data_IF_608923801438
#
_entry.id   IF_608923801438
#
_cell.length_a   1.000
_cell.length_b   1.000
_cell.length_c   1.000
_cell.angle_alpha   90.00
_cell.angle_beta   90.00
_cell.angle_gamma   90.00
#
_symmetry.space_group_name_H-M   'P 1'
#
loop_
_entity.id
_entity.type
_entity.pdbx_description
1 polymer ?
#
# COMPACT_ATOMS: atom_id res chain seq x y z
N UNK A 1 35.09 66.66 -62.65
CA UNK A 1 34.15 66.67 -64.04
C UNK A 1 33.62 65.83 -63.22
N UNK A 2 31.79 65.16 -63.98
CA UNK A 2 31.12 66.11 -64.91
C UNK A 2 29.91 65.69 -64.76
N UNK A 3 28.75 66.25 -64.99
CA UNK A 3 27.11 65.92 -64.62
C UNK A 3 27.08 65.10 -65.51
N UNK A 4 25.91 63.99 -65.42
CA UNK A 4 25.03 63.16 -66.02
C UNK A 4 23.42 63.47 -65.29
N UNK A 5 22.66 63.80 -66.01
CA UNK A 5 21.09 63.89 -65.52
C UNK A 5 20.67 63.27 -66.47
N UNK A 6 18.95 62.96 -65.99
CA UNK A 6 18.08 62.33 -66.68
C UNK A 6 17.52 60.59 -67.18
N UNK A 7 16.80 60.29 -66.90
CA UNK A 7 15.10 60.78 -67.11
C UNK A 7 14.05 59.88 -65.85
N UNK A 8 13.35 60.08 -64.54
CA UNK A 8 12.05 60.42 -64.73
C UNK A 8 11.06 59.00 -65.45
N UNK A 9 10.19 59.14 -64.18
CA UNK A 9 9.36 58.06 -64.45
C UNK A 9 8.31 57.25 -63.13
N UNK A 10 7.89 58.13 -62.38
CA UNK A 10 5.93 58.17 -62.04
C UNK A 10 5.58 56.91 -61.99
N UNK A 11 5.29 56.98 -60.47
CA UNK A 11 4.06 55.79 -60.09
C UNK A 11 3.89 56.55 -58.86
N UNK A 12 3.31 57.54 -58.29
CA UNK A 12 2.88 57.69 -56.86
C UNK A 12 1.78 56.48 -56.57
N UNK A 13 2.27 55.53 -55.56
CA UNK A 13 1.09 54.42 -54.93
C UNK A 13 1.31 55.05 -53.16
N UNK A 14 0.87 55.92 -53.21
CA UNK A 14 0.14 56.02 -52.09
C UNK A 14 -0.81 55.01 -52.08
N UNK A 15 -0.91 54.26 -50.18
CA UNK A 15 -1.95 53.72 -49.76
C UNK A 15 -3.00 54.23 -49.38
N UNK A 16 -4.11 54.61 -50.19
CA UNK A 16 -5.53 55.29 -49.98
C UNK A 16 -5.73 54.48 -48.95
N UNK A 17 -5.78 54.98 -47.34
CA UNK A 17 -6.09 54.76 -46.27
C UNK A 17 -8.05 55.09 -46.23
N UNK A 18 -8.59 54.35 -47.20
CA UNK A 18 -10.27 54.27 -47.04
C UNK A 18 -10.31 53.87 -45.90
N UNK A 19 -11.06 55.50 -44.82
CA UNK A 19 -11.92 55.62 -44.11
C UNK A 19 -13.37 54.91 -43.98
N UNK A 20 -13.21 54.00 -43.99
CA UNK A 20 -14.51 52.76 -43.70
C UNK A 20 -15.07 53.11 -42.52
N UNK A 21 -15.29 54.42 -42.24
CA UNK A 21 -16.34 54.43 -41.34
C UNK A 21 -17.49 53.39 -41.01
N UNK A 22 -17.06 52.14 -41.25
CA UNK A 22 -18.17 51.33 -40.77
C UNK A 22 -18.86 51.69 -39.47
N UNK A 23 -19.89 51.81 -39.16
CA UNK A 23 -20.50 51.84 -37.82
C UNK A 23 -20.39 50.13 -37.49
N UNK A 24 -19.18 50.17 -36.52
CA UNK A 24 -19.80 48.87 -35.21
C UNK A 24 -21.16 49.62 -35.00
N UNK A 25 -22.08 48.44 -35.37
CA UNK A 25 -23.50 48.91 -34.39
C UNK A 25 -22.83 48.34 -32.92
N UNK A 26 -22.55 49.22 -32.24
CA UNK A 26 -22.60 49.04 -30.49
C UNK A 26 -23.83 47.78 -30.70
N UNK A 27 -23.56 46.33 -30.98
CA UNK A 27 -23.81 45.56 -29.89
C UNK A 27 -24.49 45.53 -28.79
N UNK A 28 -24.68 46.82 -28.15
CA UNK A 28 -24.76 46.81 -26.53
C UNK A 28 -25.84 45.81 -26.04
N UNK A 29 -24.69 44.48 -25.95
CA UNK A 29 -24.99 43.41 -25.07
C UNK A 29 -25.20 44.11 -23.47
N UNK A 30 -26.34 44.48 -23.32
CA UNK A 30 -26.56 45.54 -22.09
C UNK A 30 -26.24 44.51 -20.45
N UNK A 31 -24.92 43.77 -20.54
CA UNK A 31 -24.20 43.01 -20.02
C UNK A 31 -23.16 43.99 -18.61
N UNK A 32 -24.13 43.89 -17.72
CA UNK A 32 -23.69 45.02 -16.91
C UNK A 32 -21.78 45.04 -16.60
N UNK A 33 -20.89 45.55 -16.76
CA UNK A 33 -19.30 45.86 -16.65
C UNK A 33 -18.68 45.17 -15.45
N UNK A 34 -19.52 45.13 -14.14
CA UNK A 34 -19.24 44.78 -12.68
C UNK A 34 -20.15 44.00 -12.87
N UNK A 35 -19.51 42.54 -11.31
CA UNK A 35 -19.83 41.32 -11.01
C UNK A 35 -21.00 41.34 -10.62
N UNK A 36 -21.48 42.69 -9.50
CA UNK A 36 -22.64 43.11 -8.67
C UNK A 36 -24.01 43.37 -10.16
N UNK A 37 -23.89 43.84 -11.08
CA UNK A 37 -25.09 44.39 -12.48
C UNK A 37 -24.95 42.85 -12.50
N UNK A 38 -23.82 42.00 -13.03
CA UNK A 38 -24.27 40.45 -13.52
C UNK A 38 -25.20 39.47 -12.81
N UNK A 39 -25.07 39.66 -11.36
CA UNK A 39 -25.28 39.23 -10.44
C UNK A 39 -26.83 39.85 -10.21
N UNK A 40 -27.10 40.59 -10.54
CA UNK A 40 -28.40 41.10 -10.38
C UNK A 40 -29.18 40.64 -12.34
N UNK A 41 -28.60 40.81 -12.81
CA UNK A 41 -29.24 40.30 -14.53
C UNK A 41 -29.29 38.92 -14.36
N UNK A 42 -28.52 38.11 -14.23
CA UNK A 42 -28.37 36.24 -14.62
C UNK A 42 -27.77 35.52 -13.12
N UNK A 43 -28.06 35.53 -12.26
CA UNK A 43 -28.40 34.87 -11.12
C UNK A 43 -27.73 33.28 -10.86
N UNK A 44 -28.48 33.29 -11.79
CA UNK A 44 -28.68 31.63 -11.85
C UNK A 44 -27.58 31.04 -12.66
N UNK A 45 -26.76 31.59 -13.50
CA UNK A 45 -25.58 31.82 -14.90
C UNK A 45 -24.35 31.85 -13.86
N UNK A 46 -24.39 32.63 -13.59
CA UNK A 46 -23.54 33.14 -12.22
C UNK A 46 -23.41 32.35 -11.10
N UNK A 47 -24.41 31.81 -10.22
CA UNK A 47 -24.37 30.55 -9.28
C UNK A 47 -23.55 29.31 -9.76
N UNK A 48 -24.33 28.75 -10.90
CA UNK A 48 -23.67 27.55 -11.47
C UNK A 48 -22.14 28.04 -12.00
N UNK A 49 -21.84 29.14 -12.88
CA UNK A 49 -20.50 29.14 -13.03
C UNK A 49 -19.43 29.15 -11.80
N UNK A 50 -19.81 29.71 -10.55
CA UNK A 50 -19.01 29.27 -9.66
C UNK A 50 -19.00 28.22 -8.65
N UNK A 51 -20.29 27.40 -8.83
CA UNK A 51 -20.11 25.82 -8.24
C UNK A 51 -19.47 25.05 -8.94
N UNK A 52 -19.14 25.17 -10.44
CA UNK A 52 -18.51 24.83 -11.52
C UNK A 52 -16.94 25.10 -10.95
N UNK A 53 -16.46 26.47 -10.95
CA UNK A 53 -15.45 26.63 -10.34
C UNK A 53 -14.89 26.42 -8.90
N UNK A 54 -15.89 26.18 -8.51
CA UNK A 54 -15.57 25.37 -6.71
C UNK A 54 -15.49 23.74 -6.94
N UNK A 55 -16.09 23.53 -7.59
CA UNK A 55 -16.12 21.84 -7.97
C UNK A 55 -14.58 21.36 -8.48
N UNK A 56 -14.58 22.68 -9.79
CA UNK A 56 -13.07 22.40 -10.44
C UNK A 56 -11.91 22.34 -9.32
N UNK A 57 -11.52 23.75 -8.41
CA UNK A 57 -10.71 23.79 -7.30
C UNK A 57 -10.62 22.06 -6.40
N UNK A 58 -12.02 22.19 -6.15
CA UNK A 58 -12.29 20.91 -5.29
C UNK A 58 -11.40 19.23 -5.55
N UNK A 59 -11.82 19.35 -6.89
CA UNK A 59 -11.42 18.12 -7.65
C UNK A 59 -9.58 18.40 -8.22
N UNK A 60 -8.73 19.68 -8.17
CA UNK A 60 -7.15 20.10 -8.27
C UNK A 60 -6.80 19.84 -7.10
N UNK A 61 -7.55 19.87 -5.67
CA UNK A 61 -7.39 19.88 -4.30
C UNK A 61 -7.00 18.29 -4.13
N UNK A 62 -8.29 17.53 -4.81
CA UNK A 62 -8.53 15.73 -4.63
C UNK A 62 -7.19 15.62 -4.84
N UNK A 63 -7.12 15.71 -6.53
CA UNK A 63 -5.47 15.56 -7.27
C UNK A 63 -4.43 15.71 -6.48
N UNK A 64 -4.20 16.99 -5.91
CA UNK A 64 -2.97 17.38 -5.68
C UNK A 64 -2.68 16.24 -4.38
N UNK A 65 -3.84 15.81 -3.22
CA UNK A 65 -3.81 15.11 -2.33
C UNK A 65 -3.36 13.57 -2.80
N UNK A 66 -4.61 13.15 -3.62
CA UNK A 66 -3.78 11.77 -4.49
C UNK A 66 -2.27 11.71 -4.85
N UNK A 67 -1.68 12.88 -5.64
CA UNK A 67 -0.55 12.51 -6.22
C UNK A 67 0.28 12.52 -4.99
N UNK A 68 0.22 13.55 -4.23
CA UNK A 68 0.88 13.06 -2.49
C UNK A 68 1.18 12.09 -2.20
N UNK A 69 -0.48 11.26 -2.10
CA UNK A 69 -0.63 10.15 -1.51
C UNK A 69 -0.10 8.85 -2.06
N UNK A 70 -0.21 8.83 -4.10
CA UNK A 70 0.54 7.76 -4.41
C UNK A 70 2.55 8.46 -4.02
N UNK A 71 2.92 9.08 -3.59
CA UNK A 71 4.30 9.64 -3.68
C UNK A 71 4.21 8.51 -2.38
N UNK A 72 3.74 9.21 -1.43
CA UNK A 72 4.50 8.85 0.14
C UNK A 72 4.10 7.43 0.20
N UNK A 73 3.22 6.37 -0.41
CA UNK A 73 2.92 5.21 -0.62
C UNK A 73 3.93 4.47 -1.13
N UNK A 74 4.96 5.30 -2.76
CA UNK A 74 6.01 4.60 -2.84
C UNK A 74 7.26 4.67 -2.35
N UNK A 75 7.23 5.86 -1.48
CA UNK A 75 8.21 5.76 -0.34
C UNK A 75 8.18 4.90 0.75
N UNK A 76 6.66 4.59 1.39
CA UNK A 76 6.87 4.06 2.36
C UNK A 76 6.93 2.28 2.20
N UNK A 77 6.63 1.98 1.02
CA UNK A 77 7.21 0.69 -0.06
C UNK A 77 9.01 0.87 0.28
N UNK A 78 9.52 1.61 -0.35
CA UNK A 78 11.10 1.49 0.10
C UNK A 78 11.38 1.49 0.92
N UNK A 79 10.77 2.27 2.22
CA UNK A 79 10.85 1.28 3.61
C UNK A 79 10.77 0.27 3.67
N UNK A 80 9.68 -0.65 3.30
CA UNK A 80 9.90 -1.29 3.62
C UNK A 80 10.89 -2.79 3.33
N UNK A 81 10.97 -2.07 1.86
CA UNK A 81 12.21 -3.18 0.82
C UNK A 81 13.31 -2.63 2.23
N UNK A 82 14.20 -1.58 2.24
CA UNK A 82 15.32 -1.71 3.24
C UNK A 82 15.09 -2.03 4.46
N UNK A 83 14.02 -1.36 4.85
CA UNK A 83 13.89 -1.93 6.79
C UNK A 83 13.12 -2.87 7.03
N UNK A 84 12.86 -3.85 6.47
CA UNK A 84 11.78 -4.90 6.74
C UNK A 84 11.89 -5.54 7.84
N UNK A 85 13.13 -5.65 8.71
CA UNK A 85 12.91 -6.63 10.09
C UNK A 85 13.58 -5.79 11.31
N UNK A 86 13.18 -6.52 12.35
CA UNK A 86 13.66 -6.09 13.54
C UNK A 86 14.98 -5.17 13.65
N UNK A 87 16.14 -6.13 13.04
CA UNK A 87 17.43 -5.45 13.05
C UNK A 87 18.19 -3.85 12.69
N UNK A 88 17.02 -3.82 11.82
CA UNK A 88 17.38 -2.39 11.25
C UNK A 88 16.46 -1.38 12.79
N UNK A 89 16.02 -1.85 13.95
CA UNK A 89 15.32 -0.71 14.70
C UNK A 89 16.36 0.60 15.42
N UNK A 90 17.51 0.03 15.37
CA UNK A 90 18.75 1.28 15.58
C UNK A 90 19.37 2.11 14.22
N UNK A 91 18.93 2.04 13.44
CA UNK A 91 19.26 3.07 12.19
C UNK A 91 18.69 3.97 12.35
N UNK A 92 19.61 5.21 12.39
CA UNK A 92 19.26 6.53 12.54
C UNK A 92 18.55 7.38 11.46
N UNK A 93 17.88 8.27 11.27
CA UNK A 93 17.22 8.83 10.05
C UNK A 93 18.84 9.06 8.99
N UNK A 94 19.88 9.50 9.70
CA UNK A 94 20.93 10.35 8.83
C UNK A 94 21.43 8.98 7.62
N UNK A 95 21.90 7.65 8.57
CA UNK A 95 22.29 6.46 7.48
C UNK A 95 20.98 6.19 6.61
N UNK A 96 19.83 6.40 7.06
CA UNK A 96 19.06 5.58 6.24
C UNK A 96 18.62 6.65 4.91
N UNK A 97 18.89 8.11 5.36
CA UNK A 97 18.61 9.18 4.34
C UNK A 97 19.70 8.79 3.13
N UNK A 98 21.23 8.37 3.98
CA UNK A 98 22.59 8.42 3.12
C UNK A 98 22.07 7.24 1.85
N UNK A 99 21.52 6.36 2.30
CA UNK A 99 21.63 4.78 1.47
C UNK A 99 20.06 5.06 0.49
N UNK A 100 19.11 5.77 0.80
CA UNK A 100 18.19 6.17 -0.10
C UNK A 100 18.10 7.37 -0.69
N UNK A 101 19.12 7.99 -0.23
CA UNK A 101 19.12 9.41 -1.15
C UNK A 101 19.23 9.33 -2.90
N UNK A 102 19.75 8.29 -3.73
CA UNK A 102 19.98 7.80 -4.79
C UNK A 102 18.65 7.63 -5.28
N UNK A 103 17.59 7.27 -4.66
CA UNK A 103 16.48 6.70 -4.93
C UNK A 103 15.74 7.68 -5.42
N UNK A 104 14.62 7.49 -6.44
CA UNK A 104 13.48 8.94 -7.37
C UNK A 104 13.01 8.95 -5.74
N UNK A 105 11.71 7.77 -5.50
CA UNK A 105 11.06 7.82 -4.23
C UNK A 105 11.56 8.81 -2.73
N UNK A 106 12.82 8.80 -2.91
CA UNK A 106 13.27 9.89 -2.03
C UNK A 106 13.12 11.04 -2.04
N UNK A 107 13.66 11.63 -3.61
CA UNK A 107 13.54 12.90 -4.04
C UNK A 107 12.23 12.96 -4.41
N UNK A 108 11.50 12.68 -4.55
CA UNK A 108 10.02 13.09 -4.87
C UNK A 108 8.96 13.71 -3.69
N UNK A 109 9.52 13.96 -2.70
CA UNK A 109 9.10 14.42 -1.46
C UNK A 109 9.71 15.16 -0.47
N UNK A 110 9.81 16.20 -0.01
CA UNK A 110 10.54 17.20 1.18
C UNK A 110 11.11 16.12 1.93
N UNK A 111 12.02 16.84 2.59
CA UNK A 111 12.90 15.92 3.57
C UNK A 111 12.27 16.00 4.84
N UNK A 112 11.51 16.96 4.86
CA UNK A 112 10.57 17.04 6.18
C UNK A 112 9.46 15.67 6.42
N UNK A 113 9.21 15.73 5.76
CA UNK A 113 8.12 14.64 5.04
C UNK A 113 9.15 13.25 5.29
N UNK A 114 9.48 12.91 4.20
CA UNK A 114 10.10 11.47 4.56
C UNK A 114 10.65 11.54 5.82
N UNK A 115 11.34 11.80 6.78
CA UNK A 115 11.73 12.18 8.18
C UNK A 115 10.67 11.73 8.88
N UNK A 116 9.72 11.94 8.98
CA UNK A 116 8.21 11.64 9.70
C UNK A 116 8.21 10.43 8.97
N UNK A 117 7.57 10.31 8.00
CA UNK A 117 7.08 8.76 7.44
C UNK A 117 8.29 7.93 7.63
N UNK A 118 9.76 7.75 8.02
CA UNK A 118 10.68 7.33 8.84
C UNK A 118 10.58 6.95 10.03
N UNK A 119 10.12 7.71 10.96
CA UNK A 119 9.85 7.92 12.34
C UNK A 119 8.53 6.92 12.21
N UNK A 120 7.32 7.05 11.89
CA UNK A 120 6.29 6.40 11.86
C UNK A 120 6.57 5.08 11.19
N UNK A 121 7.18 4.51 10.31
CA UNK A 121 7.34 3.34 10.25
C UNK A 121 8.85 2.30 10.66
N UNK A 122 9.62 3.24 11.79
CA UNK A 122 10.21 2.64 12.80
C UNK A 122 9.57 2.97 14.23
N UNK A 123 8.30 3.31 14.40
CA UNK A 123 7.52 2.98 15.78
C UNK A 123 6.79 2.17 15.57
N UNK A 124 6.09 1.68 14.02
CA UNK A 124 5.09 0.55 13.54
C UNK A 124 6.28 -0.56 13.98
N UNK A 125 7.29 -0.72 13.09
CA UNK A 125 8.37 -1.83 13.34
C UNK A 125 8.55 -2.43 15.34
N UNK A 126 8.46 -1.52 15.76
CA UNK A 126 8.87 -1.69 17.26
C UNK A 126 7.60 -2.15 17.64
N UNK A 127 6.29 -1.29 17.55
CA UNK A 127 5.38 -2.21 17.86
C UNK A 127 5.33 -3.36 17.11
N UNK A 128 5.26 -3.92 16.35
CA UNK A 128 5.49 -5.32 15.54
C UNK A 128 6.42 -6.04 16.51
N UNK A 129 7.63 -5.53 17.00
CA UNK A 129 8.52 -6.76 17.48
C UNK A 129 8.09 -6.85 18.86
N UNK A 130 7.32 -5.63 19.95
CA UNK A 130 7.28 -5.61 20.91
C UNK A 130 5.85 -6.97 20.82
N UNK A 131 4.93 -6.74 20.16
CA UNK A 131 3.72 -7.62 20.34
C UNK A 131 4.30 -9.36 19.54
N UNK A 132 5.11 -9.38 18.68
CA UNK A 132 5.85 -10.26 18.32
C UNK A 132 6.52 -11.05 19.38
N UNK A 133 7.20 -10.62 20.31
CA UNK A 133 7.62 -10.87 21.62
C UNK A 133 6.76 -11.04 22.73
N UNK A 134 5.72 -10.51 23.22
CA UNK A 134 5.04 -10.51 23.98
C UNK A 134 3.83 -12.15 23.20
N UNK A 135 3.49 -12.26 22.09
CA UNK A 135 2.54 -13.62 21.65
C UNK A 135 3.56 -14.47 21.44
N UNK A 136 5.01 -14.52 21.51
CA UNK A 136 5.98 -15.93 21.95
C UNK A 136 6.14 -15.92 23.41
N UNK A 137 5.53 -15.02 24.42
CA UNK A 137 5.56 -15.50 25.72
C UNK A 137 4.71 -15.88 26.31
N UNK A 138 3.40 -14.97 25.91
CA UNK A 138 1.88 -16.04 26.08
C UNK A 138 2.11 -17.58 25.48
N UNK A 139 2.47 -17.87 24.38
CA UNK A 139 2.94 -19.14 23.64
C UNK A 139 3.55 -19.92 24.66
N UNK A 140 4.52 -19.39 24.90
CA UNK A 140 5.53 -20.00 26.00
C UNK A 140 4.77 -20.46 27.34
N UNK A 141 4.24 -19.34 27.55
CA UNK A 141 3.27 -19.83 29.27
C UNK A 141 2.06 -20.67 29.08
N UNK A 142 1.39 -20.71 28.21
CA UNK A 142 0.71 -21.69 27.89
C UNK A 142 1.13 -23.22 27.71
N UNK A 143 2.24 -23.52 27.18
CA UNK A 143 2.89 -24.42 27.14
C UNK A 143 3.67 -25.21 28.16
N UNK A 144 3.91 -24.18 28.50
CA UNK A 144 4.29 -24.32 30.46
C UNK A 144 3.00 -24.98 31.24
N UNK A 145 1.90 -24.23 31.60
CA UNK A 145 0.79 -24.93 31.79
C UNK A 145 0.06 -26.24 31.39
N UNK A 146 0.30 -25.93 30.20
CA UNK A 146 0.10 -27.67 29.59
C UNK A 146 0.84 -28.78 30.36
N UNK A 147 2.37 -28.22 29.61
CA UNK A 147 3.25 -29.44 30.61
C UNK A 147 3.02 -30.00 31.95
N UNK A 148 2.45 -28.57 32.85
CA UNK A 148 2.29 -28.74 34.42
C UNK A 148 1.07 -29.38 35.01
N UNK A 149 -0.15 -29.41 33.85
CA UNK A 149 -1.27 -30.15 33.98
C UNK A 149 -1.39 -31.33 33.50
N UNK A 150 -0.44 -31.58 32.69
CA UNK A 150 -0.01 -33.01 32.22
C UNK A 150 0.88 -34.11 32.98
N UNK A 151 1.98 -33.08 33.79
CA UNK A 151 2.63 -33.91 35.13
C UNK A 151 1.73 -34.35 35.98
N UNK A 152 0.72 -33.20 36.38
CA UNK A 152 -0.23 -33.60 37.50
C UNK A 152 -0.68 -34.55 37.27
N UNK A 153 -1.58 -34.75 36.05
CA UNK A 153 -2.17 -36.10 35.22
C UNK A 153 -1.58 -37.26 35.60
N UNK A 154 -0.45 -36.89 35.09
CA UNK A 154 0.45 -38.41 35.09
C UNK A 154 0.86 -38.44 36.71
N UNK A 155 0.55 -37.81 37.60
CA UNK A 155 1.09 -37.68 38.45
C UNK A 155 0.19 -38.85 39.34
N UNK A 156 -1.31 -38.16 39.30
CA UNK A 156 -2.68 -38.65 39.60
C UNK A 156 -2.76 -39.87 39.05
N UNK A 157 -2.50 -40.32 38.08
CA UNK A 157 -2.79 -42.01 37.47
C UNK A 157 -1.68 -42.73 38.37
N UNK A 158 -0.57 -42.60 38.48
CA UNK A 158 0.64 -43.23 39.35
C UNK A 158 0.05 -43.15 40.99
N UNK A 159 -0.61 -42.17 41.66
CA UNK A 159 -0.98 -42.00 42.68
C UNK A 159 -2.24 -42.93 42.98
N UNK A 160 -3.25 -43.33 41.75
CA UNK A 160 -4.56 -44.02 41.82
C UNK A 160 -3.69 -45.56 41.49
N UNK A 161 -2.72 -45.69 40.60
CA UNK A 161 -2.36 -47.01 40.34
C UNK A 161 -1.86 -47.68 41.50
N UNK A 162 -0.82 -47.24 42.38
CA UNK A 162 -0.40 -47.22 43.39
C UNK A 162 -1.74 -47.90 44.33
N UNK A 163 -2.72 -46.79 45.22
CA UNK A 163 -3.84 -47.31 45.22
C UNK A 163 -4.96 -48.36 45.54
N UNK A 164 -4.69 -49.00 44.04
CA UNK A 164 -5.53 -50.08 43.53
C UNK A 164 -4.35 -51.04 43.98
N UNK A 165 -2.97 -51.00 43.53
CA UNK A 165 -2.02 -52.20 44.15
C UNK A 165 -1.88 -53.00 45.61
N UNK A 166 -2.65 -52.78 46.45
CA UNK A 166 -2.97 -52.98 47.80
C UNK A 166 -3.92 -53.80 47.66
N UNK A 167 -4.27 -54.81 46.73
CA UNK A 167 -5.48 -56.32 47.04
C UNK A 167 -5.39 -56.92 45.96
N UNK A 168 -4.13 -57.99 46.12
CA UNK A 168 -3.85 -58.86 45.47
C UNK A 168 -2.55 -59.80 46.23
N UNK A 169 -2.75 -60.25 47.14
CA UNK A 169 -1.86 -60.81 48.01
C UNK A 169 -1.81 -61.49 49.48
N UNK A 170 -2.92 -62.40 49.46
CA UNK A 170 -3.35 -63.84 50.10
C UNK A 170 -4.63 -64.37 49.84
N UNK A 171 -4.66 -65.11 48.52
CA UNK A 171 -5.30 -66.85 48.38
C UNK A 171 -4.34 -68.16 47.96
N UNK A 172 -4.15 -68.81 48.51
CA UNK A 172 -3.34 -70.06 48.01
C UNK A 172 -4.86 -70.94 47.30
N UNK A 173 -4.22 -71.71 46.27
CA UNK A 173 -4.08 -72.53 45.73
C UNK A 173 -5.87 -73.08 44.79
N UNK A 174 -5.23 -73.55 43.47
CA UNK A 174 -6.29 -74.64 42.75
C UNK A 174 -5.52 -74.74 41.30
N UNK A 175 -4.49 -75.47 41.50
CA UNK A 175 -4.09 -76.20 40.19
C UNK A 175 -5.87 -76.57 39.37
N UNK A 176 -5.66 -76.10 38.08
CA UNK A 176 -6.48 -76.13 37.08
C UNK A 176 -6.09 -76.48 35.51
N UNK A 177 -5.38 -77.67 35.34
CA UNK A 177 -4.91 -77.88 33.91
C UNK A 177 -6.50 -77.92 32.67
N UNK A 178 -5.76 -77.28 31.89
CA UNK A 178 -6.48 -77.21 30.83
C UNK A 178 -5.44 -76.78 29.23
N UNK A 179 -5.54 -77.76 28.53
CA UNK A 179 -4.95 -78.02 27.16
C UNK A 179 -5.55 -77.66 26.52
N UNK A 180 -5.36 -75.77 25.08
CA UNK A 180 -6.24 -75.55 24.80
C UNK A 180 -5.25 -74.68 23.43
N UNK A 181 -5.09 -75.37 22.70
CA UNK A 181 -4.54 -75.09 21.43
C UNK A 181 -5.21 -73.98 20.50
N UNK A 182 -4.15 -73.21 19.52
CA UNK A 182 -4.54 -72.25 18.46
C UNK A 182 -4.49 -70.94 18.58
N UNK A 183 -3.62 -70.02 18.21
CA UNK A 183 -2.48 -69.77 17.36
C UNK A 183 -2.89 -68.39 16.80
N UNK A 184 -1.18 -68.19 16.08
CA UNK A 184 -1.05 -67.40 14.62
C UNK A 184 -0.62 -66.03 14.94
N UNK A 185 0.28 -65.63 14.85
CA UNK A 185 0.22 -64.01 13.97
C UNK A 185 1.12 -63.04 14.94
N UNK A 186 2.33 -63.17 14.29
CA UNK A 186 3.02 -62.39 13.32
C UNK A 186 3.88 -60.48 14.04
N UNK A 187 4.58 -60.67 14.23
CA UNK A 187 5.98 -59.50 13.85
C UNK A 187 5.70 -58.71 13.62
N UNK A 188 6.52 -57.78 14.82
CA UNK A 188 7.54 -56.75 14.54
C UNK A 188 6.80 -55.47 13.39
N UNK A 189 6.21 -53.97 13.61
CA UNK A 189 7.52 -53.05 13.64
C UNK A 189 6.85 -51.78 13.39
N UNK A 190 7.07 -50.75 14.39
CA UNK A 190 8.26 -49.74 13.93
C UNK A 190 7.68 -48.89 12.45
N UNK A 191 7.51 -47.59 13.43
CA UNK A 191 7.79 -46.63 12.39
C UNK A 191 6.26 -45.40 11.72
N UNK A 192 6.29 -44.55 12.18
CA UNK A 192 6.84 -43.14 11.47
C UNK A 192 5.17 -42.81 11.41
N UNK A 193 5.75 -41.58 11.23
CA UNK A 193 4.60 -40.33 11.28
C UNK A 193 4.35 -39.76 9.34
N UNK A 194 2.81 -39.43 9.36
CA UNK A 194 2.63 -39.05 8.27
C UNK A 194 1.26 -38.04 8.50
N UNK A 195 1.21 -37.08 9.32
CA UNK A 195 0.50 -35.88 8.93
C UNK A 195 -0.12 -35.66 7.69
N UNK A 196 -1.27 -36.04 7.10
CA UNK A 196 -1.79 -35.77 5.67
C UNK A 196 -2.21 -34.30 5.81
N UNK A 197 -1.33 -33.76 4.46
CA UNK A 197 -1.80 -32.70 4.28
C UNK A 197 -3.38 -32.55 3.36
N UNK A 198 -4.41 -31.86 4.50
CA UNK A 198 -5.39 -31.45 3.67
C UNK A 198 -5.53 -30.72 2.65
N UNK A 199 -5.36 -31.28 1.46
CA UNK A 199 -5.99 -30.40 0.26
C UNK A 199 -7.33 -29.97 0.23
N UNK A 200 -7.98 -28.58 -0.08
CA UNK A 200 -8.94 -28.03 -0.04
C UNK A 200 -8.95 -26.27 0.07
N UNK A 201 -8.91 -25.88 -0.90
CA UNK A 201 -9.67 -24.94 -1.93
C UNK A 201 -9.28 -24.10 -3.00
N UNK A 202 -9.20 -24.15 -4.48
CA UNK A 202 -10.76 -23.94 -5.14
C UNK A 202 -10.25 -22.68 -5.88
N UNK A 203 -10.45 -22.21 -6.71
CA UNK A 203 -10.86 -21.36 -7.81
C UNK A 203 -10.17 -19.84 -8.10
N UNK A 204 -10.18 -19.73 -9.25
CA UNK A 204 -9.78 -18.63 -9.99
C UNK A 204 -9.32 -17.67 -10.46
N UNK A 205 -8.76 -17.85 -11.31
CA UNK A 205 -8.76 -17.19 -13.00
C UNK A 205 -8.51 -15.19 -12.68
N UNK A 206 -7.16 -14.80 -13.20
CA UNK A 206 -7.54 -13.76 -13.19
C UNK A 206 -6.28 -13.00 -14.17
N UNK A 207 -6.15 -13.84 -15.18
CA UNK A 207 -4.91 -13.26 -16.33
C UNK A 207 -5.58 -12.10 -17.15
N UNK A 208 -5.12 -10.86 -16.32
CA UNK A 208 -5.22 -9.89 -16.87
C UNK A 208 -4.10 -8.91 -17.54
N UNK A 209 -4.46 -8.91 -18.74
CA UNK A 209 -4.05 -7.87 -19.96
C UNK A 209 -2.22 -7.42 -19.37
N UNK A 210 -1.36 -7.63 -20.35
CA UNK A 210 -0.49 -7.00 -20.04
C UNK A 210 -0.55 -6.02 -21.31
N UNK A 211 -1.28 -4.61 -20.89
CA UNK A 211 -1.64 -3.29 -22.19
C UNK A 211 -0.08 -2.36 -21.87
N UNK A 212 0.92 -2.85 -22.91
CA UNK A 212 1.92 -1.99 -22.57
C UNK A 212 1.69 -0.65 -23.00
N UNK A 213 2.26 0.31 -22.72
CA UNK A 213 2.13 1.74 -22.63
C UNK A 213 1.99 2.28 -23.73
N UNK A 214 1.41 3.19 -24.19
CA UNK A 214 1.54 3.69 -25.31
C UNK A 214 2.41 4.66 -25.25
N UNK A 215 3.52 4.74 -26.48
CA UNK A 215 4.49 5.70 -26.72
C UNK A 215 3.91 7.20 -26.96
N UNK A 216 3.87 8.22 -26.07
CA UNK A 216 3.78 9.77 -25.85
C UNK A 216 5.55 10.27 -26.57
N UNK A 217 5.49 10.02 -27.86
CA UNK A 217 6.81 10.99 -28.60
C UNK A 217 6.25 12.67 -28.36
N UNK A 218 7.35 12.64 -27.49
CA UNK A 218 7.90 14.48 -27.42
C UNK A 218 8.44 14.80 -28.42
N UNK A 219 7.90 15.50 -29.65
CA UNK A 219 8.04 16.44 -30.49
C UNK A 219 7.83 17.72 -29.65
N UNK A 220 9.31 18.26 -29.78
CA UNK A 220 9.27 20.09 -29.93
C UNK A 220 8.71 20.86 -30.37
N UNK A 221 8.50 21.92 -30.01
CA UNK A 221 8.01 23.42 -30.25
C UNK A 221 9.32 23.73 -29.57
N UNK A 222 10.68 24.19 -30.34
CA UNK A 222 11.34 25.23 -29.96
C UNK A 222 12.50 25.32 -30.76
N UNK A 223 12.26 26.02 -31.60
CA UNK A 223 13.33 27.28 -32.29
C UNK A 223 12.45 27.96 -33.29
#
# INVERSE_FOLDING_TARGET
AGRGTSAARDASTAPRRSASRGRVADVDHGLPRTLAGAWATRPTQLRMAFERVRADEAMREQERQARRERREGRFRDLLMDYFYRSDHLGVTWEEAAEEMAQRSAFRDLPVERTHALFDEHMAELRRRAEASKRAREEVRRQERERQEAKAAAAAAAAAAAAASGDAAGDDAGAVAKGDGEAGSGKEASAGQAGSAANGATNGQDGAGNHDDDDDDEEEEEGA
#
